data_IF_678445531262
#
_entry.id   IF_678445531262
#
_cell.length_a   1.000
_cell.length_b   1.000
_cell.length_c   1.000
_cell.angle_alpha   90.00
_cell.angle_beta   90.00
_cell.angle_gamma   90.00
#
_symmetry.space_group_name_H-M   'P 1'
#
loop_
_entity.id
_entity.type
_entity.pdbx_description
1 polymer ?
#
# COMPACT_ATOMS: atom_id res chain seq x y z
N UNK A 1 -2.95 -33.96 -6.51
CA UNK A 1 -4.70 -32.78 -6.43
C UNK A 1 -3.51 -31.53 -5.98
N UNK A 2 -3.66 -30.79 -6.11
CA UNK A 2 -3.18 -28.73 -6.04
C UNK A 2 -4.17 -28.11 -5.57
N UNK A 3 -4.50 -27.61 -4.37
CA UNK A 3 -5.51 -26.51 -3.97
C UNK A 3 -4.83 -25.18 -4.27
N UNK A 4 -5.51 -24.67 -5.38
CA UNK A 4 -5.04 -23.24 -5.69
C UNK A 4 -5.78 -21.99 -4.27
N UNK A 5 -5.16 -21.10 -4.05
CA UNK A 5 -5.77 -20.15 -2.87
C UNK A 5 -5.83 -18.78 -3.59
N UNK A 6 -6.87 -18.09 -3.09
CA UNK A 6 -7.24 -16.80 -3.85
C UNK A 6 -7.01 -15.89 -2.87
N UNK A 7 -6.46 -15.13 -2.56
CA UNK A 7 -6.36 -13.70 -2.00
C UNK A 7 -7.82 -12.42 -2.08
N UNK A 8 -9.00 -12.51 -1.68
CA UNK A 8 -9.84 -11.28 -2.08
C UNK A 8 -9.28 -9.74 -1.99
N UNK A 9 -8.34 -9.45 -1.64
CA UNK A 9 -7.91 -8.74 -1.06
C UNK A 9 -6.81 -8.40 0.31
N UNK A 10 -5.61 -7.32 -0.06
CA UNK A 10 -4.51 -6.80 1.20
C UNK A 10 -4.88 -5.83 1.68
N UNK A 11 -4.74 -5.87 3.19
CA UNK A 11 -4.69 -4.31 3.84
C UNK A 11 -3.61 -3.31 2.90
N UNK A 12 -4.39 -2.08 2.32
CA UNK A 12 -3.66 -1.36 1.56
C UNK A 12 -3.20 0.01 2.52
N UNK A 13 -2.79 -0.06 3.55
CA UNK A 13 -2.67 0.91 4.46
C UNK A 13 -1.28 0.94 4.88
N UNK A 14 -0.31 -0.23 4.53
CA UNK A 14 0.98 -0.80 5.00
C UNK A 14 1.40 -0.70 6.88
N UNK A 15 2.44 -1.25 6.41
CA UNK A 15 2.34 -2.28 7.78
C UNK A 15 2.46 -0.80 8.88
N UNK A 16 3.13 0.59 8.82
CA UNK A 16 3.45 1.78 9.33
C UNK A 16 2.64 2.30 9.21
N UNK A 17 1.53 2.07 8.61
CA UNK A 17 0.30 3.28 8.63
C UNK A 17 0.51 4.36 7.59
N UNK A 18 1.46 3.76 6.63
CA UNK A 18 1.78 4.92 5.19
C UNK A 18 0.67 5.56 4.39
N UNK A 19 -0.29 4.95 3.93
CA UNK A 19 -1.12 5.49 3.22
C UNK A 19 -1.57 6.31 4.04
N UNK A 20 -2.30 6.36 5.50
CA UNK A 20 -2.42 7.47 5.96
C UNK A 20 -1.97 8.52 6.34
N UNK A 21 -0.81 8.41 6.31
CA UNK A 21 0.15 9.58 6.78
C UNK A 21 0.53 10.53 5.70
N UNK A 22 0.19 9.81 4.18
CA UNK A 22 0.59 10.55 3.11
C UNK A 22 -0.83 11.22 2.82
N UNK A 23 -2.23 10.72 2.98
CA UNK A 23 -3.53 11.17 2.35
C UNK A 23 -3.59 12.69 3.70
N UNK A 24 -3.28 12.39 5.21
CA UNK A 24 -3.02 13.41 5.93
C UNK A 24 -2.78 14.44 5.48
N UNK A 25 -1.52 14.70 4.93
CA UNK A 25 -0.36 15.30 4.84
C UNK A 25 -0.84 15.83 3.57
N UNK A 26 -1.16 15.78 2.39
CA UNK A 26 -2.10 15.94 1.63
C UNK A 26 -3.29 16.60 1.47
N UNK A 27 -3.79 16.29 2.35
CA UNK A 27 -5.10 16.86 2.89
C UNK A 27 -4.59 18.33 3.97
N UNK A 28 -3.80 18.43 4.58
CA UNK A 28 -3.30 19.38 5.05
C UNK A 28 -2.35 20.69 3.89
N UNK A 29 -2.01 20.18 3.02
CA UNK A 29 -1.55 20.96 2.17
C UNK A 29 -0.03 20.96 2.47
N UNK A 30 0.39 20.23 2.96
CA UNK A 30 2.20 20.09 3.57
C UNK A 30 2.81 18.87 2.34
N UNK A 31 2.14 18.45 1.03
CA UNK A 31 2.32 17.69 0.43
C UNK A 31 1.83 18.09 -0.83
N UNK A 32 2.42 18.03 -1.61
CA UNK A 32 2.31 17.82 -3.14
C UNK A 32 1.39 16.70 -4.09
N UNK A 33 0.65 16.52 -4.89
CA UNK A 33 0.15 15.66 -5.40
C UNK A 33 0.74 14.17 -5.97
N UNK A 34 1.87 14.89 -6.72
CA UNK A 34 2.87 13.93 -7.08
C UNK A 34 3.51 13.51 -6.06
N UNK A 35 3.55 14.17 -4.90
CA UNK A 35 4.55 13.23 -4.47
C UNK A 35 3.98 11.80 -3.72
N UNK A 36 2.21 12.15 -3.11
CA UNK A 36 1.68 11.42 -2.92
C UNK A 36 1.35 10.03 -3.54
N UNK A 37 1.08 10.50 -5.15
CA UNK A 37 0.98 9.20 -6.30
C UNK A 37 1.90 8.87 -5.99
N UNK A 38 3.56 9.23 -5.97
CA UNK A 38 4.71 8.24 -5.98
C UNK A 38 4.81 7.54 -5.02
N UNK A 39 4.42 7.91 -3.61
CA UNK A 39 4.29 6.99 -2.72
C UNK A 39 3.25 6.08 -2.28
N UNK A 40 2.19 6.36 -3.00
CA UNK A 40 1.05 5.44 -3.15
C UNK A 40 1.41 4.07 -3.90
N UNK A 41 2.23 4.73 -4.87
CA UNK A 41 2.90 2.98 -5.90
C UNK A 41 3.73 2.64 -5.23
N UNK A 42 4.39 3.28 -4.27
CA UNK A 42 5.62 2.14 -3.84
C UNK A 42 5.10 1.65 -2.78
N UNK A 43 4.17 2.14 -2.15
CA UNK A 43 3.41 1.04 -0.89
C UNK A 43 2.81 -0.18 -2.08
N UNK A 44 1.90 0.10 -2.55
CA UNK A 44 1.09 -1.42 -3.30
C UNK A 44 1.88 -2.02 -3.87
N UNK A 45 3.00 -1.83 -4.26
CA UNK A 45 4.36 -2.66 -4.57
C UNK A 45 4.52 -3.53 -3.77
N UNK A 46 5.10 -3.03 -2.65
CA UNK A 46 5.89 -3.52 -1.22
C UNK A 46 4.58 -4.40 -0.65
N UNK A 47 3.39 -4.29 -0.91
CA UNK A 47 2.35 -4.97 -0.44
C UNK A 47 1.64 -6.20 -1.20
N UNK A 48 2.40 -5.68 -2.60
CA UNK A 48 1.91 -7.20 -3.39
C UNK A 48 2.96 -8.24 -3.06
N UNK A 49 4.63 -7.65 -2.87
CA UNK A 49 5.60 -8.31 -2.55
C UNK A 49 5.26 -9.15 -1.33
N UNK A 50 4.63 -8.15 -0.16
CA UNK A 50 4.25 -9.12 0.98
C UNK A 50 3.22 -10.45 0.77
N UNK A 51 2.42 -10.15 -0.23
CA UNK A 51 1.28 -10.97 -0.51
C UNK A 51 1.81 -12.60 -1.50
N UNK A 52 3.21 -12.09 -2.57
CA UNK A 52 4.25 -13.34 -2.77
C UNK A 52 4.66 -14.13 -1.90
N UNK A 53 5.63 -13.35 -0.74
CA UNK A 53 6.33 -13.72 0.11
C UNK A 53 5.89 -15.20 1.14
N UNK A 54 4.29 -14.97 1.25
CA UNK A 54 3.80 -15.96 2.15
C UNK A 54 4.68 -15.68 3.61
N UNK A 55 3.81 -14.45 4.16
CA UNK A 55 3.34 -14.68 5.96
C UNK A 55 2.22 -14.70 5.96
#
# INVERSE_FOLDING_TARGET
>A
MTILTHTLGFPRVGLRRELKKAQESYWAGTQRVKRYWRWARTARASLGAAETSGY
#
